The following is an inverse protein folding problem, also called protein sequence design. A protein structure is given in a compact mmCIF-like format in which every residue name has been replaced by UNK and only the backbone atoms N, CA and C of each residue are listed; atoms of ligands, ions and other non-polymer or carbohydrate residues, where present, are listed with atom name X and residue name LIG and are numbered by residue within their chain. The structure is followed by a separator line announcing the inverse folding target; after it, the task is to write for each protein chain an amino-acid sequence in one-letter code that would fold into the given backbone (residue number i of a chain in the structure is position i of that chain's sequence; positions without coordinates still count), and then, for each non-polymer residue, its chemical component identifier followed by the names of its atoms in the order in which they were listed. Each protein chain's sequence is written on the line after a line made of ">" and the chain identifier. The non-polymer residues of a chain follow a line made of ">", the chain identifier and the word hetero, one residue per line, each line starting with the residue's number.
data_IF_170331020223
#
_entry.id   IF_170331020223
#
_cell.length_a   1.000
_cell.length_b   1.000
_cell.length_c   1.000
_cell.angle_alpha   90.00
_cell.angle_beta   90.00
_cell.angle_gamma   90.00
#
_symmetry.space_group_name_H-M   'P 1'
#
loop_
_entity.id
_entity.type
_entity.pdbx_description
1 polymer ?
#
# COMPACT_ATOMS: atom_id res chain seq x y z
N UNK A 1 -6.80 -9.25 -8.59
CA UNK A 1 -5.62 -8.32 -8.64
C UNK A 1 -5.66 -8.17 -10.48
N UNK A 2 -5.67 -6.75 -10.94
CA UNK A 2 -5.29 -6.39 -12.17
C UNK A 2 -4.44 -5.57 -12.45
N UNK A 3 -3.59 -5.63 -13.50
CA UNK A 3 -2.25 -5.11 -13.34
C UNK A 3 -2.51 -3.44 -13.72
N UNK A 4 -3.63 -3.37 -14.04
CA UNK A 4 -3.85 -1.56 -13.85
C UNK A 4 -3.65 -0.87 -12.49
N UNK A 5 -4.40 -1.77 -11.51
CA UNK A 5 -4.18 -1.01 -10.20
C UNK A 5 -2.54 -1.00 -9.93
N UNK A 6 -2.03 -1.73 -10.31
CA UNK A 6 -0.24 -1.51 -9.94
C UNK A 6 0.63 -0.28 -10.63
N UNK A 7 -0.54 -0.03 -12.04
CA UNK A 7 0.01 0.75 -12.49
C UNK A 7 0.04 2.36 -12.06
N UNK A 8 -1.62 1.89 -11.66
CA UNK A 8 -1.97 3.48 -10.42
C UNK A 8 -0.99 3.56 -9.29
N UNK A 9 -0.89 2.58 -8.69
CA UNK A 9 0.04 2.51 -7.36
C UNK A 9 1.32 3.26 -7.83
N UNK A 10 1.82 2.81 -8.67
CA UNK A 10 3.22 2.90 -9.21
C UNK A 10 3.25 4.80 -9.79
N UNK A 11 1.94 4.85 -9.99
CA UNK A 11 2.03 6.57 -10.41
C UNK A 11 1.68 7.42 -9.48
N UNK A 12 1.11 7.10 -8.36
CA UNK A 12 0.34 7.82 -7.25
C UNK A 12 2.06 7.66 -6.71
N UNK A 13 3.10 6.53 -6.76
CA UNK A 13 4.39 7.16 -5.65
C UNK A 13 5.49 7.80 -6.78
N UNK A 14 4.95 7.79 -8.15
CA UNK A 14 5.73 9.06 -9.10
C UNK A 14 5.48 10.40 -8.32
N UNK A 15 4.07 10.52 -7.93
CA UNK A 15 3.38 12.05 -7.25
C UNK A 15 3.95 11.94 -6.26
N UNK A 16 4.90 11.40 -5.34
CA UNK A 16 5.18 11.59 -4.18
C UNK A 16 4.08 11.35 -3.06
N UNK A 17 3.02 11.12 -2.91
CA UNK A 17 1.99 9.88 -2.43
C UNK A 17 2.36 8.92 -1.37
N UNK A 18 2.28 9.10 -0.62
CA UNK A 18 2.95 8.32 0.79
C UNK A 18 1.62 7.97 1.51
N UNK A 19 1.88 6.96 2.88
CA UNK A 19 0.71 6.12 3.85
C UNK A 19 -0.25 5.63 2.62
N UNK A 20 -0.13 5.30 1.55
CA UNK A 20 -1.43 4.17 0.91
C UNK A 20 -1.63 2.85 1.17
N UNK A 21 -2.39 2.69 2.12
CA UNK A 21 -3.41 1.27 2.12
C UNK A 21 -3.58 0.61 1.06
N UNK A 22 -3.17 -0.89 0.83
CA UNK A 22 -3.28 -2.06 0.13
C UNK A 22 -4.32 -3.19 0.81
N UNK A 23 -5.22 -3.48 -0.28
CA UNK A 23 -5.76 -4.81 0.17
C UNK A 23 -6.47 -5.56 -0.53
N UNK A 24 -7.29 -6.88 0.13
CA UNK A 24 -7.66 -7.52 1.04
C UNK A 24 -5.89 -8.23 1.63
N UNK A 25 -5.37 -8.46 0.17
CA UNK A 25 -3.94 -9.46 0.30
C UNK A 25 -3.21 -8.21 -0.19
N UNK A 26 -1.58 -9.15 0.22
CA UNK A 26 -0.41 -8.02 -0.18
C UNK A 26 -0.16 -8.68 -1.68
N UNK A 27 -0.15 -8.20 -3.02
CA UNK A 27 0.31 -8.42 -4.50
C UNK A 27 1.47 -9.90 -4.26
N UNK A 28 0.84 -10.90 -5.07
CA UNK A 28 1.30 -12.03 -5.06
C UNK A 28 2.90 -11.68 -6.05
N UNK A 29 3.16 -10.68 -6.36
CA UNK A 29 4.30 -10.52 -7.84
C UNK A 29 5.22 -9.93 -7.10
N UNK A 30 4.90 -9.02 -5.84
CA UNK A 30 5.91 -8.62 -4.60
C UNK A 30 6.10 -9.38 -3.89
N UNK A 31 8.03 -9.50 -3.74
CA UNK A 31 8.42 -10.37 -3.23
C UNK A 31 8.51 -9.22 -1.80
N UNK A 32 8.73 -10.45 -0.89
CA UNK A 32 9.10 -9.63 0.77
C UNK A 32 10.42 -8.37 0.49
N UNK A 33 11.24 -8.87 0.17
CA UNK A 33 11.90 -7.36 0.39
C UNK A 33 11.76 -6.34 -0.49
N UNK A 34 10.96 -6.34 -1.43
CA UNK A 34 10.41 -5.14 -2.34
C UNK A 34 9.08 -4.84 -1.58
N UNK A 35 8.11 -5.31 -0.94
CA UNK A 35 7.36 -4.66 -0.30
C UNK A 35 7.86 -4.26 1.07
N UNK A 36 9.39 -4.71 1.72
CA UNK A 36 9.76 -3.65 2.90
C UNK A 36 10.44 -2.79 2.81
N UNK A 37 10.84 -2.09 1.15
CA UNK A 37 11.53 -1.21 1.02
C UNK A 37 10.33 -0.42 0.50
N UNK A 38 9.13 -0.43 -0.10
CA UNK A 38 8.12 -0.01 -0.75
C UNK A 38 6.95 1.02 0.62
N UNK A 39 7.03 -0.33 2.04
CA UNK A 39 7.14 0.25 3.34
C UNK A 39 7.77 1.27 3.89
N UNK A 40 9.22 1.04 3.37
CA UNK A 40 9.99 1.66 4.26
C UNK A 40 10.38 3.59 3.51
N UNK A 41 10.22 3.35 2.31
CA UNK A 41 10.23 4.80 1.48
C UNK A 41 9.20 5.36 1.35
N UNK A 42 7.62 4.43 1.06
CA UNK A 42 6.39 5.09 0.99
C UNK A 42 5.59 5.17 2.39
N UNK A 43 5.57 4.75 3.18
CA UNK A 43 4.92 4.30 4.25
C UNK A 43 3.77 3.34 3.70
N UNK A 44 3.86 2.49 2.72
CA UNK A 44 2.93 1.57 2.21
C UNK A 44 2.45 0.66 3.03
N UNK A 45 1.11 0.15 3.59
CA UNK A 45 0.40 -0.58 4.59
C UNK A 45 -0.64 -1.37 3.92
N UNK A 46 -0.81 -2.52 5.04
CA UNK A 46 -1.79 -3.44 4.35
C UNK A 46 -3.04 -2.89 5.18
N UNK A 47 -4.21 -3.26 4.75
CA UNK A 47 -5.40 -2.83 5.52
C UNK A 47 -5.33 -4.28 7.01
N UNK A 48 -6.21 -3.80 7.90
CA UNK A 48 -6.44 -4.23 9.10
C UNK A 48 -7.83 -4.92 9.06
N UNK A 49 -8.33 -4.24 10.19
CA UNK A 49 -9.73 -4.27 10.12
C UNK A 49 -10.37 -3.12 9.95
N UNK A 50 -11.77 -2.60 9.76
CA UNK A 50 -12.17 -1.44 10.08
C UNK A 50 -11.98 -0.63 10.97
N UNK A 51 -12.42 -0.83 11.96
CA UNK A 51 -12.14 -0.27 13.23
C UNK A 51 -10.76 0.13 13.36
N UNK A 52 -10.23 -0.81 13.03
CA UNK A 52 -8.34 -0.18 13.04
C UNK A 52 -7.82 0.93 12.18
N UNK A 53 -8.29 0.37 11.17
CA UNK A 53 -8.16 1.52 9.99
C UNK A 53 -8.74 2.82 9.82
N UNK A 54 -10.07 2.73 10.70
CA UNK A 54 -10.34 3.98 10.56
C UNK A 54 -10.24 4.83 11.58
N UNK A 55 -9.82 4.38 12.72
CA UNK A 55 -9.40 5.20 13.65
C UNK A 55 -7.58 5.63 13.50
N UNK A 56 -7.06 4.80 12.69
CA UNK A 56 -5.35 5.18 12.51
C UNK A 56 -5.74 6.01 11.50
N UNK A 57 -6.31 6.68 10.37
CA UNK A 57 -7.09 7.14 9.52
C UNK A 57 -7.37 8.41 9.72
N UNK A 58 -8.21 8.38 10.97
CA UNK A 58 -8.82 9.91 11.41
C UNK A 58 -8.04 10.15 12.84
N UNK A 59 -6.68 10.12 13.13
CA UNK A 59 -5.82 10.50 13.82
C UNK A 59 -4.52 11.48 13.64
#
# INVERSE_FOLDING_TARGET
>A
FEQKAVAILLGLFSLGIQDIRIGPKAPEFISPGVLDVLQETFGLKLITNAAEDMAMMLS
#
